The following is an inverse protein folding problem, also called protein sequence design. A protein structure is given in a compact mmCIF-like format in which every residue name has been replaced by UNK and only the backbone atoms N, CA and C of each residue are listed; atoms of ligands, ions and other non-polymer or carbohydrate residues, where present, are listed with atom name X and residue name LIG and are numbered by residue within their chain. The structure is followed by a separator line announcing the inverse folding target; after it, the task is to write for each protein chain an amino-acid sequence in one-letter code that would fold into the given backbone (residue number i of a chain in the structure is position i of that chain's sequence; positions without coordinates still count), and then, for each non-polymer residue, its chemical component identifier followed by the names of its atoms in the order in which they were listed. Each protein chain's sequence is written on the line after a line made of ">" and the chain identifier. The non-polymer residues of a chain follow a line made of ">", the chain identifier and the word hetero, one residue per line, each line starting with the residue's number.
data_IF_978878749498
#
_entry.id   IF_978878749498
#
_cell.length_a   1.000
_cell.length_b   1.000
_cell.length_c   1.000
_cell.angle_alpha   90.00
_cell.angle_beta   90.00
_cell.angle_gamma   90.00
#
_symmetry.space_group_name_H-M   'P 1'
#
loop_
_entity.id
_entity.type
_entity.pdbx_description
1 polymer ?
#
# COMPACT_ATOMS: atom_id res chain seq x y z
N UNK A 1 0.84 -7.25 9.23
CA UNK A 1 1.24 -6.13 7.81
C UNK A 1 1.85 -7.19 7.27
N UNK A 2 2.12 -7.08 5.64
CA UNK A 2 3.26 -8.11 5.07
C UNK A 2 3.33 -7.35 3.76
N UNK A 3 5.18 -7.28 4.03
CA UNK A 3 5.33 -6.37 3.10
C UNK A 3 6.59 -7.00 1.89
N UNK A 4 6.54 -7.07 0.89
CA UNK A 4 6.74 -7.81 0.34
C UNK A 4 8.43 -8.05 -0.38
N UNK A 5 9.54 -8.47 -0.64
CA UNK A 5 10.36 -8.10 -1.34
C UNK A 5 10.61 -6.73 -1.99
N UNK A 6 11.15 -5.98 -2.19
CA UNK A 6 11.50 -4.40 -2.81
C UNK A 6 10.29 -3.59 -3.09
N UNK A 7 9.39 -3.59 -1.92
CA UNK A 7 8.69 -2.66 -1.72
C UNK A 7 9.23 -1.61 -1.18
N UNK A 8 8.56 -0.39 -1.69
CA UNK A 8 9.36 0.80 -0.49
C UNK A 8 8.38 1.60 -0.12
N UNK A 9 8.64 1.45 1.53
CA UNK A 9 7.32 2.08 2.41
C UNK A 9 8.15 3.48 3.16
N UNK A 10 8.07 4.34 2.65
CA UNK A 10 8.68 5.87 2.62
C UNK A 10 8.19 6.34 4.50
N UNK A 11 9.04 7.02 5.07
CA UNK A 11 8.69 7.75 6.39
C UNK A 11 7.64 7.94 6.58
N UNK A 12 6.78 7.78 8.18
CA UNK A 12 5.70 7.90 8.61
C UNK A 12 4.36 7.16 8.05
N UNK A 13 4.86 6.03 7.21
CA UNK A 13 3.35 5.21 6.19
C UNK A 13 2.92 4.37 7.92
N UNK A 14 1.41 4.24 8.13
CA UNK A 14 0.43 3.49 9.48
C UNK A 14 0.35 2.53 7.90
N UNK A 15 0.53 0.95 8.12
CA UNK A 15 0.21 -0.19 7.87
C UNK A 15 -1.17 -0.92 8.63
N UNK A 16 -2.27 -0.76 8.28
CA UNK A 16 -2.92 -1.39 8.95
C UNK A 16 -2.96 -2.78 9.41
N UNK A 17 -3.72 -3.62 10.39
CA UNK A 17 -3.44 -5.04 10.10
C UNK A 17 -3.87 -5.97 9.39
N UNK A 18 -3.56 -6.94 8.93
CA UNK A 18 -3.81 -7.88 7.54
C UNK A 18 -3.39 -7.31 6.32
N UNK A 19 -2.69 -6.28 6.34
CA UNK A 19 -2.74 -5.57 4.90
C UNK A 19 -1.53 -5.97 4.57
N UNK A 20 -1.62 -6.00 2.94
CA UNK A 20 -0.54 -6.62 2.34
C UNK A 20 0.17 -5.82 1.16
N UNK A 21 1.64 -5.28 1.05
CA UNK A 21 1.96 -4.52 -0.27
C UNK A 21 2.89 -5.27 -0.69
N UNK A 22 2.62 -5.55 -1.87
CA UNK A 22 3.02 -6.48 -3.05
C UNK A 22 4.09 -5.97 -3.75
N UNK A 23 5.18 -6.88 -4.43
CA UNK A 23 6.86 -6.66 -4.40
C UNK A 23 6.88 -5.56 -5.17
N UNK A 24 7.59 -4.09 -5.26
CA UNK A 24 7.73 -3.24 -6.09
C UNK A 24 7.03 -2.29 -5.88
N UNK A 25 6.32 -1.97 -4.75
CA UNK A 25 4.78 -1.43 -4.77
C UNK A 25 5.39 -0.46 -4.31
N UNK A 26 5.45 1.69 -4.01
CA UNK A 26 5.78 2.20 -3.55
C UNK A 26 4.63 2.44 -2.64
N UNK A 27 5.01 3.38 -1.49
CA UNK A 27 3.84 3.76 -0.77
C UNK A 27 4.56 5.26 -0.32
N UNK A 28 3.80 6.99 -0.39
CA UNK A 28 4.10 7.62 -0.46
C UNK A 28 4.34 7.67 1.13
N UNK A 29 5.03 8.82 1.35
CA UNK A 29 5.11 9.33 3.01
C UNK A 29 4.10 10.00 3.56
N UNK A 30 3.76 9.38 4.84
CA UNK A 30 2.86 10.08 5.54
C UNK A 30 0.91 9.49 5.21
N UNK A 31 1.51 8.11 4.22
CA UNK A 31 0.35 7.57 3.67
C UNK A 31 -0.17 6.80 4.91
N UNK A 32 -1.35 6.61 5.11
CA UNK A 32 -2.32 5.65 6.05
C UNK A 32 -2.76 4.77 4.93
N UNK A 33 -2.02 3.17 5.25
CA UNK A 33 -3.26 2.50 4.36
C UNK A 33 -4.04 1.42 5.76
N UNK A 34 -5.19 1.56 5.67
CA UNK A 34 -5.94 0.86 6.44
C UNK A 34 -6.18 -0.46 6.95
N UNK A 35 -7.03 -1.25 7.44
CA UNK A 35 -6.70 -3.02 8.04
C UNK A 35 -7.23 -3.64 6.62
N UNK A 36 -6.54 -4.91 6.49
CA UNK A 36 -7.43 -6.06 5.40
C UNK A 36 -7.01 -5.32 4.34
N UNK A 37 -6.59 -4.30 3.90
CA UNK A 37 -5.97 -4.07 2.48
C UNK A 37 -4.95 -4.96 1.65
N UNK A 38 -5.02 -4.64 0.30
CA UNK A 38 -4.01 -5.13 -0.70
C UNK A 38 -3.98 -4.25 -1.73
N UNK A 39 -2.50 -4.10 -1.58
CA UNK A 39 -1.15 -2.92 -2.53
C UNK A 39 -0.45 -4.18 -3.38
N UNK A 40 -1.63 -4.20 -4.75
CA UNK A 40 -0.88 -4.70 -6.18
C UNK A 40 0.67 -4.58 -6.34
N UNK A 41 1.61 -5.52 -6.49
CA UNK A 41 2.78 -5.37 -7.50
C UNK A 41 2.95 -4.20 -8.13
N UNK A 42 3.96 -3.15 -8.06
CA UNK A 42 3.98 -2.37 -8.29
C UNK A 42 3.59 -1.11 -8.70
N UNK A 43 1.94 -1.08 -7.15
CA UNK A 43 1.73 0.02 -7.39
C UNK A 43 2.40 1.11 -6.57
N UNK A 44 2.15 2.02 -6.54
CA UNK A 44 2.50 3.44 -6.32
C UNK A 44 1.14 4.28 -5.95
N UNK A 45 1.48 4.22 -4.23
CA UNK A 45 0.39 4.80 -3.38
C UNK A 45 0.58 6.13 -3.00
N UNK A 46 -0.48 6.75 -3.46
CA UNK A 46 -0.10 8.55 -3.39
C UNK A 46 -1.28 8.94 -2.13
N UNK A 47 -2.67 8.25 -1.74
CA UNK A 47 -3.23 8.31 -1.15
C UNK A 47 -3.18 7.28 0.31
N UNK A 48 -4.20 8.02 1.01
CA UNK A 48 -4.43 6.82 2.09
C UNK A 48 -5.83 6.07 1.47
N UNK A 49 -5.57 4.94 2.29
CA UNK A 49 -6.05 3.64 1.44
C UNK A 49 -7.18 3.12 2.41
N UNK A 50 -8.49 3.23 2.13
CA UNK A 50 -9.44 2.91 3.43
C UNK A 50 -9.15 1.02 3.64
N UNK A 51 -9.93 0.91 4.61
CA UNK A 51 -10.10 -0.66 5.01
C UNK A 51 -10.63 -1.52 4.27
N UNK A 52 -9.94 -2.87 3.91
CA UNK A 52 -10.39 -3.69 2.69
C UNK A 52 -10.56 -3.06 1.25
N UNK A 53 -9.76 -2.19 1.07
CA UNK A 53 -9.13 -1.59 -0.31
C UNK A 53 -8.51 -2.21 -1.16
N UNK A 54 -8.33 -2.58 -2.55
CA UNK A 54 -7.27 -3.38 -3.02
C UNK A 54 -7.03 -2.13 -4.12
N UNK A 55 -6.00 -1.80 -4.17
CA UNK A 55 -5.28 -0.75 -4.66
C UNK A 55 -4.10 -1.25 -5.74
N UNK A 56 -4.38 -0.56 -7.40
CA UNK A 56 -3.37 -1.48 -8.40
C UNK A 56 -3.09 -0.29 -9.41
N UNK A 57 -1.61 -0.46 -9.82
CA UNK A 57 -1.48 0.28 -11.10
C UNK A 57 -0.20 1.39 -10.40
N UNK A 58 -0.43 2.39 -11.33
CA UNK A 58 0.77 3.70 -10.99
C UNK A 58 -0.11 4.89 -12.03
N UNK A 59 -0.88 5.79 -11.17
CA UNK A 59 -0.37 6.28 -10.26
C UNK A 59 -1.95 5.14 -9.19
N UNK A 60 -2.02 4.66 -8.52
CA UNK A 60 -2.40 3.77 -7.40
C UNK A 60 -3.84 4.00 -7.58
N UNK A 61 -4.70 2.97 -8.01
CA UNK A 61 -6.20 3.04 -8.11
C UNK A 61 -7.04 2.09 -7.39
N UNK A 62 -8.09 2.57 -6.05
CA UNK A 62 -9.00 1.23 -5.74
C UNK A 62 -9.36 0.66 -7.52
N UNK A 63 -9.38 -0.73 -7.15
CA UNK A 63 -10.03 -1.40 -7.89
C UNK A 63 -11.27 -1.93 -7.57
#
# INVERSE_FOLDING_TARGET
>A
MHVAPHATVLGGVKVGEGSWIGAGAVVKQYITIGKNCMIGAGAVVLRDVPDGATVVGVPGKES
#
